data_IF_494575836175
#
_entry.id   IF_494575836175
#
_cell.length_a   1.000
_cell.length_b   1.000
_cell.length_c   1.000
_cell.angle_alpha   90.00
_cell.angle_beta   90.00
_cell.angle_gamma   90.00
#
_symmetry.space_group_name_H-M   'P 1'
#
loop_
_entity.id
_entity.type
_entity.pdbx_description
1 polymer ?
#
# COMPACT_ATOMS: atom_id res chain seq x y z
N UNK A 1 -1.83 -3.68 -45.74
CA UNK A 1 -2.75 -2.46 -44.80
C UNK A 1 -1.25 -3.22 -43.43
N UNK A 2 -1.31 -2.29 -42.75
CA UNK A 2 -0.03 -2.61 -41.18
C UNK A 2 -0.65 -3.53 -40.35
N UNK A 3 0.27 -4.46 -40.07
CA UNK A 3 -0.06 -5.78 -39.20
C UNK A 3 -0.68 -5.22 -37.55
N UNK A 4 -0.25 -3.60 -36.91
CA UNK A 4 -0.58 -3.08 -36.34
C UNK A 4 -2.09 -3.13 -36.22
N UNK A 5 -2.58 -2.44 -37.42
CA UNK A 5 -3.79 -1.88 -37.60
C UNK A 5 -4.95 -2.95 -37.67
N UNK A 6 -4.61 -4.33 -38.29
CA UNK A 6 -5.44 -5.61 -38.18
C UNK A 6 -5.14 -6.00 -36.62
N UNK A 7 -4.23 -6.21 -35.57
CA UNK A 7 -4.60 -6.38 -34.30
C UNK A 7 -5.21 -5.46 -33.30
N UNK A 8 -5.39 -4.18 -34.30
CA UNK A 8 -6.56 -3.32 -33.41
C UNK A 8 -7.89 -3.44 -33.25
N UNK A 9 -8.08 -3.90 -35.02
CA UNK A 9 -9.20 -4.42 -35.08
C UNK A 9 -9.97 -5.61 -34.77
N UNK A 10 -9.22 -6.09 -34.63
CA UNK A 10 -9.41 -8.27 -33.86
C UNK A 10 -9.83 -7.20 -32.71
N UNK A 11 -8.72 -6.41 -32.00
CA UNK A 11 -8.98 -6.14 -30.45
C UNK A 11 -10.67 -6.16 -30.09
N UNK A 12 -11.15 -4.69 -31.21
CA UNK A 12 -12.19 -4.30 -30.98
C UNK A 12 -13.41 -4.55 -31.25
N UNK A 13 -13.16 -5.89 -32.38
CA UNK A 13 -14.08 -6.77 -32.26
C UNK A 13 -14.46 -7.74 -31.26
N UNK A 14 -13.23 -8.12 -31.00
CA UNK A 14 -13.54 -9.26 -29.81
C UNK A 14 -14.01 -8.47 -28.18
N UNK A 15 -13.87 -6.95 -28.16
CA UNK A 15 -14.61 -6.18 -27.46
C UNK A 15 -16.11 -6.33 -27.65
N UNK A 16 -16.53 -5.59 -28.70
CA UNK A 16 -17.91 -6.02 -29.08
C UNK A 16 -18.80 -6.83 -28.30
N UNK A 17 -18.37 -8.11 -28.91
CA UNK A 17 -18.60 -9.59 -28.57
C UNK A 17 -18.74 -9.92 -27.47
N UNK A 18 -18.01 -9.41 -26.74
CA UNK A 18 -17.81 -9.28 -25.09
C UNK A 18 -19.13 -8.60 -24.53
N UNK A 19 -19.16 -7.69 -24.85
CA UNK A 19 -20.50 -6.65 -24.49
C UNK A 19 -21.55 -7.36 -24.96
N UNK A 20 -22.13 -8.15 -26.03
CA UNK A 20 -23.01 -8.95 -26.18
C UNK A 20 -22.48 -10.11 -25.56
N UNK A 21 -22.06 -10.89 -24.49
CA UNK A 21 -22.17 -11.68 -24.08
C UNK A 21 -21.80 -12.91 -24.85
N UNK A 22 -20.88 -12.85 -26.02
CA UNK A 22 -21.04 -14.10 -27.21
C UNK A 22 -19.34 -14.59 -26.82
N UNK A 23 -18.41 -13.82 -26.31
CA UNK A 23 -17.54 -14.35 -25.85
C UNK A 23 -17.01 -13.84 -24.16
N UNK A 24 -15.89 -14.42 -23.95
CA UNK A 24 -15.03 -14.09 -22.62
C UNK A 24 -13.89 -13.46 -22.84
N UNK A 25 -13.48 -12.41 -22.34
CA UNK A 25 -12.64 -12.00 -22.02
C UNK A 25 -11.90 -12.21 -20.74
N UNK A 26 -10.58 -12.23 -21.14
CA UNK A 26 -9.74 -11.93 -19.57
C UNK A 26 -10.22 -10.68 -18.61
N UNK A 27 -11.40 -10.88 -17.65
CA UNK A 27 -11.59 -9.46 -17.42
C UNK A 27 -11.11 -9.73 -15.73
N UNK A 28 -10.63 -8.66 -15.32
CA UNK A 28 -10.14 -8.60 -13.26
C UNK A 28 -10.87 -7.20 -12.91
N UNK A 29 -12.03 -7.59 -12.31
CA UNK A 29 -13.03 -6.33 -11.81
C UNK A 29 -11.99 -6.21 -10.16
N UNK A 30 -11.54 -4.66 -10.31
CA UNK A 30 -10.77 -4.08 -9.36
C UNK A 30 -11.90 -3.38 -8.47
N UNK A 31 -12.08 -3.79 -7.22
CA UNK A 31 -12.31 -3.34 -5.96
C UNK A 31 -11.98 -1.76 -5.45
N UNK A 32 -12.64 -0.77 -5.23
CA UNK A 32 -11.73 -0.14 -4.30
C UNK A 32 -11.16 -0.28 -3.09
N UNK A 33 -10.24 -0.14 -2.96
CA UNK A 33 -9.66 -0.44 -2.10
C UNK A 33 -10.18 0.93 -0.91
N UNK A 34 -10.34 0.48 0.24
CA UNK A 34 -10.18 1.66 1.34
C UNK A 34 -8.64 2.00 1.75
N UNK A 35 -8.58 3.18 2.35
CA UNK A 35 -7.41 3.88 2.90
C UNK A 35 -7.07 2.88 4.16
N UNK A 36 -6.17 2.23 3.88
CA UNK A 36 -5.65 1.58 5.50
C UNK A 36 -5.54 2.38 6.81
N UNK A 37 -6.43 2.37 7.70
CA UNK A 37 -6.86 2.99 8.96
C UNK A 37 -5.56 2.52 10.12
N UNK A 38 -4.43 3.27 10.79
CA UNK A 38 -4.10 2.73 11.77
C UNK A 38 -4.36 3.65 13.34
N UNK A 39 -4.33 3.30 14.51
CA UNK A 39 -4.70 3.99 15.47
C UNK A 39 -3.63 4.36 16.58
N UNK A 40 -3.57 5.61 17.21
CA UNK A 40 -1.90 5.83 17.95
C UNK A 40 -1.86 4.83 18.78
N UNK A 41 -2.38 4.03 19.43
CA UNK A 41 -2.27 2.69 19.94
C UNK A 41 -1.50 1.77 19.24
N UNK A 42 -2.12 1.35 18.22
CA UNK A 42 -1.41 0.30 17.27
C UNK A 42 -0.09 0.94 17.12
N UNK A 43 0.47 2.11 16.69
CA UNK A 43 1.39 2.77 16.47
C UNK A 43 2.28 2.35 17.48
N UNK A 44 2.35 2.77 18.68
CA UNK A 44 2.98 2.17 19.69
C UNK A 44 2.73 1.25 20.01
N UNK A 45 1.99 0.06 19.63
CA UNK A 45 2.69 -1.22 19.98
C UNK A 45 3.54 -1.69 19.04
N UNK A 46 3.33 -1.50 17.79
CA UNK A 46 4.40 -1.77 16.68
C UNK A 46 5.73 -1.75 17.15
N UNK A 47 6.31 -0.31 17.68
CA UNK A 47 7.64 0.09 18.04
C UNK A 47 8.28 -0.92 19.37
N UNK A 48 6.69 -0.66 20.09
CA UNK A 48 6.77 -1.97 21.38
C UNK A 48 7.46 -2.86 21.21
N UNK A 49 6.62 -3.85 20.60
CA UNK A 49 6.90 -5.06 19.49
C UNK A 49 8.23 -5.71 19.52
N UNK A 50 9.10 -4.26 18.26
CA UNK A 50 10.16 -3.99 18.28
C UNK A 50 11.10 -4.43 19.02
N UNK A 51 10.57 -3.52 20.77
CA UNK A 51 11.98 -3.28 21.58
C UNK A 51 12.69 -1.72 21.24
N UNK A 52 12.03 -0.92 20.65
CA UNK A 52 12.87 0.60 19.71
C UNK A 52 12.09 1.73 20.50
N UNK A 53 12.96 2.25 21.06
CA UNK A 53 12.75 3.80 21.36
C UNK A 53 11.98 4.62 20.69
N UNK A 54 11.40 5.87 20.68
CA UNK A 54 10.84 6.43 19.59
C UNK A 54 11.61 7.00 18.64
N UNK A 55 12.97 7.52 19.21
CA UNK A 55 13.67 8.17 18.79
C UNK A 55 14.69 7.44 17.65
N UNK A 56 14.62 6.13 17.83
CA UNK A 56 15.56 4.73 17.09
C UNK A 56 14.51 4.66 15.63
N UNK A 57 13.15 4.40 16.31
CA UNK A 57 12.15 4.14 15.25
C UNK A 57 11.40 4.77 14.32
N UNK A 58 11.97 6.54 14.57
CA UNK A 58 11.75 7.45 13.79
C UNK A 58 12.60 7.52 12.93
N UNK A 59 14.14 7.54 13.48
CA UNK A 59 14.61 7.57 12.18
C UNK A 59 15.27 6.64 11.49
N UNK A 60 14.45 5.52 12.17
CA UNK A 60 14.47 4.58 11.09
C UNK A 60 13.57 3.95 10.15
N UNK A 61 12.15 4.77 10.11
CA UNK A 61 11.31 5.33 9.55
C UNK A 61 11.28 6.47 8.42
N UNK A 62 12.66 7.26 8.74
CA UNK A 62 12.79 8.24 7.91
C UNK A 62 11.71 9.07 7.98
N UNK A 63 11.71 9.74 9.31
CA UNK A 63 10.56 10.57 9.73
C UNK A 63 11.21 11.62 11.00
N UNK A 64 10.56 12.30 11.17
CA UNK A 64 11.33 13.31 12.07
C UNK A 64 10.60 12.92 13.70
N UNK A 65 11.42 12.83 14.51
CA UNK A 65 11.18 12.21 15.97
C UNK A 65 9.37 13.16 16.29
N UNK A 66 9.77 14.60 16.11
CA UNK A 66 8.22 15.15 16.41
C UNK A 66 6.84 14.85 15.53
N UNK A 67 7.44 14.50 14.37
CA UNK A 67 6.13 13.78 13.43
C UNK A 67 5.83 12.71 14.14
N UNK A 68 6.42 11.24 14.47
CA UNK A 68 6.55 10.21 15.39
C UNK A 68 5.64 10.40 16.56
N UNK A 69 5.81 11.23 17.40
CA UNK A 69 5.57 11.68 18.66
C UNK A 69 4.20 12.31 18.13
N UNK A 70 3.74 12.86 17.43
CA UNK A 70 2.64 13.11 16.80
C UNK A 70 1.44 12.14 16.73
N UNK A 71 2.07 11.32 15.50
CA UNK A 71 1.28 10.09 15.63
C UNK A 71 0.88 8.72 16.93
N UNK A 72 1.73 8.78 17.79
CA UNK A 72 1.27 7.90 18.68
C UNK A 72 0.75 8.83 19.92
N UNK A 73 0.76 10.04 19.61
CA UNK A 73 0.02 11.07 20.60
C UNK A 73 -1.62 10.86 19.94
N UNK A 74 -1.96 10.91 18.90
CA UNK A 74 -3.06 11.34 17.67
C UNK A 74 -3.29 12.43 17.10
N UNK A 75 -2.60 13.36 17.57
CA UNK A 75 -2.17 14.91 17.07
C UNK A 75 -1.89 15.17 15.61
N UNK A 76 -1.32 13.83 14.93
CA UNK A 76 -1.68 14.02 13.75
C UNK A 76 -1.39 12.38 13.57
N UNK A 77 -2.03 12.41 12.03
CA UNK A 77 -2.17 10.50 11.07
C UNK A 77 -1.30 10.68 10.12
N UNK A 78 -0.27 9.24 10.01
CA UNK A 78 0.67 9.08 9.58
C UNK A 78 0.07 8.79 8.24
N UNK A 79 0.79 9.16 6.53
CA UNK A 79 0.13 9.63 5.15
C UNK A 79 0.09 8.04 4.92
N UNK A 80 -0.93 7.55 3.72
CA UNK A 80 -1.25 6.43 3.55
C UNK A 80 -0.23 5.34 3.10
N UNK A 81 1.21 5.63 2.62
CA UNK A 81 2.04 5.28 2.65
C UNK A 81 3.17 4.61 3.70
N UNK A 82 3.44 5.78 4.85
CA UNK A 82 3.50 5.33 6.32
C UNK A 82 2.69 4.27 6.58
N UNK A 83 0.87 4.19 6.79
CA UNK A 83 0.26 3.62 6.94
C UNK A 83 0.23 2.24 6.39
N UNK A 84 0.35 2.19 5.79
CA UNK A 84 0.67 0.57 5.07
C UNK A 84 2.51 0.06 5.11
N UNK A 85 3.42 0.60 5.74
CA UNK A 85 4.50 0.11 5.97
C UNK A 85 4.42 -0.27 7.86
N UNK A 86 3.51 0.59 8.32
CA UNK A 86 3.23 0.47 9.61
C UNK A 86 2.34 -0.99 9.50
N UNK A 87 1.73 -1.31 9.14
CA UNK A 87 1.21 -2.23 8.90
C UNK A 87 1.56 -3.62 8.40
N UNK A 88 2.74 -3.60 7.08
CA UNK A 88 3.43 -4.44 6.83
C UNK A 88 4.39 -4.88 8.09
N UNK A 89 4.88 -4.17 8.96
CA UNK A 89 5.75 -4.38 9.89
C UNK A 89 5.11 -4.95 11.26
N UNK A 90 3.75 -4.20 11.01
CA UNK A 90 2.76 -4.98 12.14
C UNK A 90 2.55 -6.82 12.13
N UNK A 91 2.83 -6.94 11.01
CA UNK A 91 2.23 -8.19 10.27
C UNK A 91 3.92 -9.31 10.29
N UNK A 92 4.65 -8.11 9.76
CA UNK A 92 5.89 -9.37 9.64
C UNK A 92 7.18 -8.23 10.72
N UNK A 93 7.70 -8.51 11.55
CA UNK A 93 8.90 -7.81 12.58
C UNK A 93 9.90 -7.42 11.13
N UNK A 94 10.49 -8.75 10.50
CA UNK A 94 11.45 -8.68 9.49
C UNK A 94 11.62 -7.57 8.40
N UNK A 95 10.44 -7.32 8.15
CA UNK A 95 10.17 -6.19 7.45
C UNK A 95 10.76 -5.07 7.56
N UNK A 96 10.98 -4.69 8.93
CA UNK A 96 11.26 -3.82 9.30
C UNK A 96 13.10 -3.39 9.16
N UNK A 97 13.67 -4.61 9.68
CA UNK A 97 15.18 -4.41 9.20
C UNK A 97 15.66 -4.47 7.20
N UNK A 98 14.33 -5.04 6.74
CA UNK A 98 14.65 -4.79 5.20
C UNK A 98 14.60 -2.94 4.81
N UNK A 99 13.72 -2.53 5.92
CA UNK A 99 13.30 -0.80 5.31
C UNK A 99 14.23 -0.04 5.94
N UNK A 100 14.73 -0.76 7.14
CA UNK A 100 15.65 0.55 7.71
C UNK A 100 17.23 -0.02 8.09
N UNK A 101 17.60 -1.04 6.78
CA UNK A 101 18.68 -1.21 6.56
C UNK A 101 19.38 -0.65 5.77
N UNK A 102 18.68 0.44 4.67
CA UNK A 102 19.24 0.92 3.92
C UNK A 102 19.79 2.46 4.35
#
# INVERSE_FOLDING_TARGET
MSKLFDELVEGLNAYKDFTQGKITLRTQTLEKVEPVQISADEIKEIREKLKLSQAVFAHKLRTSLRTYQGWEQGRAKPNPQATLLLRMVDKSPQTFELIAGA
#
